data_IF_720689731674
#
_entry.id   IF_720689731674
#
_cell.length_a   1.000
_cell.length_b   1.000
_cell.length_c   1.000
_cell.angle_alpha   90.00
_cell.angle_beta   90.00
_cell.angle_gamma   90.00
#
_symmetry.space_group_name_H-M   'P 1'
#
loop_
_entity.id
_entity.type
_entity.pdbx_description
1 polymer ?
#
# COMPACT_ATOMS: atom_id res chain seq x y z
N UNK A 1 32.16 -51.26 -9.14
CA UNK A 1 31.88 -50.63 -10.28
C UNK A 1 30.46 -50.38 -9.97
N UNK A 2 29.44 -48.98 -9.23
CA UNK A 2 28.53 -49.06 -9.00
C UNK A 2 28.63 -47.40 -8.89
N UNK A 3 27.50 -46.67 -10.10
CA UNK A 3 27.08 -45.79 -9.77
C UNK A 3 26.30 -44.93 -9.48
N UNK A 4 26.08 -44.11 -8.53
CA UNK A 4 24.87 -43.62 -8.12
C UNK A 4 23.76 -42.81 -8.06
N UNK A 5 22.94 -43.17 -8.32
CA UNK A 5 21.77 -42.39 -9.18
C UNK A 5 21.49 -40.73 -8.92
N UNK A 6 20.94 -40.10 -9.90
CA UNK A 6 21.10 -38.84 -9.84
C UNK A 6 19.27 -38.29 -9.31
N UNK A 7 19.30 -37.88 -8.30
CA UNK A 7 17.81 -36.73 -7.85
C UNK A 7 17.15 -35.96 -9.44
N UNK A 8 16.15 -35.80 -9.12
CA UNK A 8 15.00 -35.26 -10.35
C UNK A 8 15.14 -33.87 -9.27
N UNK A 9 15.92 -32.81 -10.25
CA UNK A 9 15.55 -31.07 -10.15
C UNK A 9 13.60 -31.13 -10.48
N UNK A 10 13.44 -30.74 -9.08
CA UNK A 10 11.78 -29.93 -9.58
C UNK A 10 12.06 -28.56 -9.74
N UNK A 11 12.13 -28.49 -11.21
CA UNK A 11 11.52 -27.12 -11.77
C UNK A 11 10.05 -26.34 -11.42
N UNK A 12 10.29 -25.51 -10.38
CA UNK A 12 9.18 -24.62 -10.23
C UNK A 12 8.60 -23.46 -11.30
N UNK A 13 8.21 -23.77 -11.68
CA UNK A 13 7.60 -23.10 -12.76
C UNK A 13 6.72 -21.63 -12.25
N UNK A 14 7.18 -20.89 -12.08
CA UNK A 14 6.38 -19.54 -11.75
C UNK A 14 4.92 -19.52 -12.93
N UNK A 15 4.17 -19.46 -12.46
CA UNK A 15 3.05 -18.92 -13.29
C UNK A 15 2.80 -17.11 -12.99
N UNK A 16 3.28 -16.37 -14.07
CA UNK A 16 2.89 -15.01 -14.02
C UNK A 16 1.42 -15.20 -14.47
N UNK A 17 0.98 -13.90 -13.51
CA UNK A 17 -0.70 -14.28 -13.00
C UNK A 17 -1.34 -13.42 -14.55
N UNK A 18 -2.25 -13.60 -14.80
CA UNK A 18 -2.67 -13.33 -16.49
C UNK A 18 -3.88 -12.31 -15.99
N UNK A 19 -3.24 -11.33 -16.90
CA UNK A 19 -5.01 -10.54 -16.69
C UNK A 19 -5.93 -10.78 -17.86
N UNK A 20 -7.12 -10.80 -17.15
CA UNK A 20 -8.41 -10.83 -18.03
C UNK A 20 -8.40 -9.94 -19.24
N UNK A 21 -8.54 -9.65 -20.14
CA UNK A 21 -8.13 -8.60 -21.18
C UNK A 21 -9.90 -7.85 -21.58
N UNK A 22 -10.59 -7.10 -20.63
CA UNK A 22 -12.00 -6.65 -20.50
C UNK A 22 -11.77 -4.97 -20.58
N UNK A 23 -11.28 -3.92 -21.05
CA UNK A 23 -11.65 -2.75 -21.01
C UNK A 23 -13.22 -2.45 -20.89
N UNK A 24 -13.83 -2.97 -19.90
CA UNK A 24 -15.32 -1.74 -19.68
C UNK A 24 -14.89 -0.91 -19.06
N UNK A 25 -15.09 0.04 -19.98
CA UNK A 25 -15.72 1.70 -19.70
C UNK A 25 -17.01 2.02 -18.74
N UNK A 26 -17.08 1.93 -17.47
CA UNK A 26 -18.32 1.97 -16.89
C UNK A 26 -18.68 3.31 -16.67
N UNK A 27 -19.26 4.12 -17.32
CA UNK A 27 -20.28 5.15 -16.76
C UNK A 27 -20.60 5.19 -15.69
N UNK A 28 -20.34 6.17 -14.90
CA UNK A 28 -20.42 6.91 -13.60
C UNK A 28 -22.36 6.76 -13.55
N UNK A 29 -22.97 5.99 -12.91
CA UNK A 29 -24.08 5.52 -12.63
C UNK A 29 -24.58 6.95 -11.62
N UNK A 30 -25.53 7.53 -12.24
CA UNK A 30 -25.54 8.82 -11.77
C UNK A 30 -26.22 8.94 -10.38
N UNK A 31 -26.18 9.43 -9.41
CA UNK A 31 -27.25 9.80 -8.10
C UNK A 31 -27.87 11.10 -8.51
N UNK A 32 -29.03 10.48 -9.07
CA UNK A 32 -29.64 11.67 -9.25
C UNK A 32 -30.56 11.76 -7.71
N UNK A 33 -30.11 13.16 -6.83
CA UNK A 33 -31.35 13.45 -5.90
C UNK A 33 -31.60 15.10 -6.88
N UNK A 34 -32.79 15.19 -7.05
CA UNK A 34 -33.61 16.09 -8.17
C UNK A 34 -33.07 17.88 -7.48
N UNK A 35 -32.02 18.54 -7.37
CA UNK A 35 -31.86 19.49 -6.59
C UNK A 35 -32.28 20.98 -7.41
N UNK A 36 -32.60 21.74 -7.06
CA UNK A 36 -33.11 23.00 -7.31
C UNK A 36 -32.06 24.12 -8.09
N UNK A 37 -32.52 24.69 -9.18
CA UNK A 37 -31.65 25.46 -10.24
C UNK A 37 -31.42 26.50 -9.61
N UNK A 38 -29.77 26.50 -9.68
CA UNK A 38 -28.75 27.65 -9.43
C UNK A 38 -27.25 27.41 -9.17
N UNK A 39 -26.76 25.87 -9.66
CA UNK A 39 -25.67 25.66 -9.23
C UNK A 39 -25.28 25.46 -10.40
N UNK A 40 -23.82 25.72 -10.90
CA UNK A 40 -23.10 25.52 -12.12
C UNK A 40 -22.66 23.85 -12.38
N UNK A 41 -22.24 23.42 -13.27
CA UNK A 41 -22.33 21.95 -14.04
C UNK A 41 -21.07 21.40 -13.08
N UNK A 42 -21.09 20.33 -12.25
CA UNK A 42 -20.07 19.58 -11.85
C UNK A 42 -18.99 19.21 -13.38
N UNK A 43 -17.82 19.50 -13.18
CA UNK A 43 -17.27 18.92 -14.47
C UNK A 43 -16.66 17.53 -14.20
N UNK A 44 -16.68 16.39 -15.35
CA UNK A 44 -16.49 14.88 -15.17
C UNK A 44 -15.51 14.48 -14.21
N UNK A 45 -15.85 13.53 -13.48
CA UNK A 45 -14.61 13.17 -12.42
C UNK A 45 -13.41 12.26 -13.65
N UNK A 46 -12.36 11.99 -12.95
CA UNK A 46 -11.63 11.45 -13.35
C UNK A 46 -11.41 10.04 -14.05
N UNK A 47 -11.01 9.80 -14.98
CA UNK A 47 -11.77 8.52 -15.86
C UNK A 47 -11.18 7.23 -15.26
N UNK A 48 -11.63 5.95 -14.84
CA UNK A 48 -11.13 5.30 -14.24
C UNK A 48 -11.04 4.23 -15.56
N UNK A 49 -10.07 3.32 -15.55
CA UNK A 49 -9.60 2.65 -16.88
C UNK A 49 -9.66 0.97 -15.75
N UNK A 50 -10.28 0.27 -15.22
CA UNK A 50 -10.55 -0.82 -14.63
C UNK A 50 -9.77 -2.01 -15.40
N UNK A 51 -8.95 -2.67 -15.01
CA UNK A 51 -8.28 -4.02 -14.78
C UNK A 51 -8.94 -4.85 -14.28
N UNK A 52 -8.63 -6.02 -14.62
CA UNK A 52 -8.92 -7.52 -13.13
C UNK A 52 -7.85 -8.36 -13.95
N UNK A 53 -7.03 -8.90 -12.68
CA UNK A 53 -5.93 -8.97 -12.19
C UNK A 53 -6.79 -10.54 -11.60
N UNK A 54 -6.19 -11.75 -12.45
CA UNK A 54 -6.86 -13.07 -12.00
C UNK A 54 -5.31 -13.25 -10.95
N UNK A 55 -5.66 -13.86 -9.93
CA UNK A 55 -4.61 -13.99 -9.03
C UNK A 55 -4.19 -15.69 -9.02
N UNK A 56 -3.15 -16.33 -8.90
CA UNK A 56 -2.61 -17.60 -8.69
C UNK A 56 -3.65 -18.80 -8.14
N UNK A 57 -4.41 -17.96 -7.38
CA UNK A 57 -5.82 -19.29 -6.58
C UNK A 57 -7.10 -19.02 -7.01
N UNK A 58 -7.18 -18.64 -8.56
CA UNK A 58 -8.64 -18.42 -9.41
C UNK A 58 -9.03 -16.95 -8.79
N UNK A 59 -8.46 -16.30 -7.67
CA UNK A 59 -9.03 -15.28 -7.25
C UNK A 59 -9.22 -14.62 -8.53
N UNK A 60 -10.18 -12.70 -8.25
CA UNK A 60 -10.09 -11.58 -9.01
C UNK A 60 -10.01 -10.62 -7.88
N UNK A 61 -9.00 -9.92 -7.92
CA UNK A 61 -8.90 -8.12 -7.57
C UNK A 61 -8.93 -7.43 -8.89
N UNK A 62 -9.36 -5.98 -8.89
CA UNK A 62 -9.41 -4.79 -9.63
C UNK A 62 -8.43 -3.69 -9.70
N UNK A 63 -7.42 -3.61 -10.09
CA UNK A 63 -6.95 -2.50 -10.21
C UNK A 63 -7.57 -0.80 -11.25
N UNK A 64 -7.64 0.40 -10.55
CA UNK A 64 -8.32 1.17 -11.12
C UNK A 64 -7.11 2.16 -11.61
N UNK A 65 -6.99 2.03 -13.14
CA UNK A 65 -5.64 3.04 -13.52
C UNK A 65 -6.65 4.50 -13.61
N UNK A 66 -6.06 5.66 -12.83
CA UNK A 66 -6.51 6.59 -13.35
C UNK A 66 -6.28 7.24 -14.48
N UNK A 67 -6.83 7.97 -15.21
CA UNK A 67 -6.62 8.23 -16.88
C UNK A 67 -7.91 9.56 -16.68
N UNK A 68 -6.49 10.62 -17.28
CA UNK A 68 -7.95 11.97 -17.32
C UNK A 68 -6.28 13.44 -18.16
N UNK A 69 -7.09 14.30 -18.20
CA UNK A 69 -6.27 14.86 -19.01
C UNK A 69 -5.69 15.95 -17.87
N UNK A 70 -4.18 16.31 -17.85
CA UNK A 70 -3.50 16.85 -16.97
C UNK A 70 -4.15 18.16 -17.28
N UNK A 71 -5.00 19.10 -16.11
CA UNK A 71 -5.66 19.81 -16.46
C UNK A 71 -4.73 21.26 -16.80
N UNK A 72 -3.24 21.55 -16.83
CA UNK A 72 -2.21 21.57 -16.89
C UNK A 72 -2.03 20.98 -18.46
N UNK A 73 -1.93 21.56 -19.17
CA UNK A 73 -1.10 20.99 -20.81
C UNK A 73 0.21 20.73 -20.83
N UNK A 74 0.60 20.96 -19.79
CA UNK A 74 2.25 20.20 -19.43
C UNK A 74 2.41 18.95 -19.17
N UNK A 75 2.85 18.21 -20.96
CA UNK A 75 3.44 16.64 -20.30
C UNK A 75 4.94 17.60 -19.34
N UNK A 76 4.48 16.48 -18.04
CA UNK A 76 5.60 16.73 -17.14
C UNK A 76 6.11 15.57 -17.58
N UNK A 77 7.20 15.83 -18.83
CA UNK A 77 8.42 15.41 -19.23
C UNK A 77 9.58 16.12 -17.97
N UNK A 78 9.61 15.74 -16.95
CA UNK A 78 10.06 15.26 -16.28
C UNK A 78 11.62 14.77 -16.91
N UNK A 79 12.55 16.02 -17.31
CA UNK A 79 13.96 15.25 -18.11
C UNK A 79 14.22 13.95 -18.01
N UNK A 80 13.52 12.96 -18.99
CA UNK A 80 14.24 11.79 -19.33
C UNK A 80 13.73 10.66 -18.66
N UNK A 81 12.63 10.64 -17.67
CA UNK A 81 12.47 9.73 -16.60
C UNK A 81 11.62 9.28 -17.21
N UNK A 82 10.79 7.58 -17.13
CA UNK A 82 9.55 6.96 -16.98
C UNK A 82 8.82 7.68 -15.46
N UNK A 83 7.47 8.02 -15.75
CA UNK A 83 7.01 8.13 -14.41
C UNK A 83 6.64 7.50 -13.81
N UNK A 84 6.71 7.68 -12.18
CA UNK A 84 6.48 6.97 -11.28
C UNK A 84 5.08 6.64 -11.33
N UNK A 85 5.49 4.95 -10.90
CA UNK A 85 3.63 4.74 -10.56
C UNK A 85 3.36 4.97 -8.98
N UNK A 86 2.29 5.15 -8.51
CA UNK A 86 1.74 5.42 -7.86
C UNK A 86 0.65 4.54 -7.16
N UNK A 87 0.87 3.65 -6.51
CA UNK A 87 -0.15 2.42 -5.98
C UNK A 87 -1.02 3.25 -4.59
N UNK A 88 -2.02 3.25 -4.89
CA UNK A 88 -2.97 3.77 -3.93
C UNK A 88 -4.13 2.80 -3.31
N UNK A 89 -4.14 2.51 -1.90
CA UNK A 89 -4.80 1.18 -1.02
C UNK A 89 -5.50 1.82 -0.27
N UNK A 90 -7.06 1.79 -0.83
CA UNK A 90 -7.87 2.14 -0.05
C UNK A 90 -8.62 1.42 0.65
N UNK A 91 -9.40 2.35 1.65
CA UNK A 91 -9.82 1.74 3.56
C UNK A 91 -10.49 0.57 3.03
N UNK A 92 -10.74 -0.13 4.21
CA UNK A 92 -11.55 -1.52 4.10
C UNK A 92 -13.38 -1.22 4.07
N UNK A 93 -13.55 0.03 3.96
CA UNK A 93 -15.06 0.09 3.51
C UNK A 93 -15.67 -0.35 2.17
N UNK A 94 -15.02 -0.66 1.02
CA UNK A 94 -15.56 -1.37 -0.03
C UNK A 94 -15.98 -0.07 -0.80
N UNK A 95 -15.52 1.15 -0.61
CA UNK A 95 -16.13 2.38 -1.65
C UNK A 95 -14.82 3.25 -1.75
N UNK A 96 -14.54 3.77 -3.03
CA UNK A 96 -13.88 4.42 -3.07
C UNK A 96 -14.18 5.94 -3.06
N UNK A 97 -13.54 7.27 -2.14
CA UNK A 97 -13.44 7.85 -0.92
C UNK A 97 -12.91 9.04 -2.16
N UNK A 98 -13.80 10.25 -1.89
CA UNK A 98 -13.13 11.68 -1.84
C UNK A 98 -11.98 11.89 -2.42
N UNK A 99 -11.30 11.62 -0.96
CA UNK A 99 -9.89 11.98 -0.10
C UNK A 99 -8.76 10.95 -1.13
N UNK A 100 -9.39 9.75 -1.72
CA UNK A 100 -8.16 8.31 -2.69
C UNK A 100 -8.79 9.04 -3.64
N UNK A 101 -9.58 9.72 -4.48
CA UNK A 101 -9.47 10.53 -5.72
C UNK A 101 -9.63 11.90 -5.93
N UNK A 102 -9.10 12.65 -4.78
CA UNK A 102 -8.29 13.61 -4.45
C UNK A 102 -6.73 13.52 -4.74
N UNK A 103 -6.08 12.51 -4.38
CA UNK A 103 -4.89 12.24 -3.77
C UNK A 103 -4.45 11.43 -5.67
N UNK A 104 -5.16 10.78 -6.52
CA UNK A 104 -4.85 10.76 -7.71
C UNK A 104 -5.02 11.56 -8.46
N UNK A 105 -5.56 12.58 -8.72
CA UNK A 105 -5.52 13.62 -9.45
C UNK A 105 -4.63 14.70 -9.45
N UNK A 106 -4.62 14.87 -7.87
CA UNK A 106 -3.27 15.64 -7.57
C UNK A 106 -1.73 14.89 -8.37
N UNK A 107 -1.65 13.06 -8.25
CA UNK A 107 -0.80 12.50 -8.05
C UNK A 107 -0.24 13.16 -10.00
N UNK A 108 -1.90 12.86 -10.55
CA UNK A 108 -1.81 13.29 -12.24
C UNK A 108 -1.04 13.89 -12.57
N UNK A 109 -1.21 15.17 -11.93
CA UNK A 109 -0.97 16.93 -11.99
C UNK A 109 0.52 16.98 -11.88
N UNK A 110 0.93 16.02 -10.61
CA UNK A 110 2.51 16.00 -10.61
C UNK A 110 3.29 14.80 -11.23
N UNK A 111 2.74 14.26 -12.15
CA UNK A 111 3.46 13.28 -13.40
C UNK A 111 3.42 11.87 -12.52
N UNK A 112 2.74 11.59 -11.76
CA UNK A 112 2.55 10.17 -11.26
C UNK A 112 1.65 9.50 -11.98
N UNK A 113 1.66 8.45 -12.12
CA UNK A 113 0.79 7.40 -12.96
C UNK A 113 0.06 6.31 -11.77
N UNK A 114 -1.08 6.89 -11.36
CA UNK A 114 -2.19 6.06 -9.97
C UNK A 114 -2.74 5.40 -10.17
N UNK A 115 -2.56 4.20 -9.68
CA UNK A 115 -3.34 2.80 -9.85
C UNK A 115 -4.16 2.36 -8.34
N UNK A 116 -5.40 2.18 -8.98
CA UNK A 116 -5.65 2.26 -7.45
C UNK A 116 -5.97 0.61 -7.29
N UNK A 117 -5.87 -0.05 -6.01
CA UNK A 117 -6.38 -1.68 -5.54
C UNK A 117 -7.33 -1.44 -4.87
N UNK A 118 -7.98 -2.60 -5.23
CA UNK A 118 -9.59 -3.16 -4.98
C UNK A 118 -9.13 -4.30 -4.70
N UNK A 119 -9.76 -5.04 -3.12
CA UNK A 119 -9.84 -5.74 -2.87
C UNK A 119 -11.05 -6.84 -3.71
N UNK A 120 -10.90 -8.08 -2.91
CA UNK A 120 -11.75 -9.39 -3.64
C UNK A 120 -13.24 -8.78 -3.37
N UNK A 121 -14.52 -8.59 -3.83
CA UNK A 121 -15.65 -8.11 -3.39
C UNK A 121 -15.66 -6.85 -3.14
N UNK A 122 -14.84 -5.31 -3.31
CA UNK A 122 -14.44 -4.41 -3.01
C UNK A 122 -14.94 -3.72 -4.46
N UNK A 123 -15.72 -2.48 -3.93
CA UNK A 123 -15.77 -1.14 -5.65
C UNK A 123 -16.31 -2.36 -6.95
N UNK A 124 -16.97 -2.82 -7.19
CA UNK A 124 -17.45 -3.55 -7.94
C UNK A 124 -16.62 -4.78 -8.16
N UNK A 125 -15.55 -5.24 -7.87
CA UNK A 125 -14.54 -5.96 -7.88
C UNK A 125 -15.55 -7.39 -7.60
N UNK A 126 -15.47 -8.36 -8.74
CA UNK A 126 -16.80 -9.37 -8.42
C UNK A 126 -15.99 -10.60 -7.53
N UNK A 127 -16.55 -11.16 -6.54
CA UNK A 127 -16.22 -12.79 -5.83
C UNK A 127 -16.32 -13.57 -6.15
N UNK A 128 -14.85 -14.22 -7.01
CA UNK A 128 -15.23 -15.37 -8.10
C UNK A 128 -14.97 -16.43 -6.98
N UNK A 129 -14.14 -16.86 -5.93
CA UNK A 129 -13.45 -17.80 -5.17
C UNK A 129 -14.16 -17.18 -3.87
N UNK A 130 -14.57 -18.64 -3.06
CA UNK A 130 -15.31 -17.82 -1.79
C UNK A 130 -13.92 -17.77 -0.89
N UNK A 131 -12.80 -16.99 -0.80
CA UNK A 131 -11.55 -16.74 -0.27
C UNK A 131 -12.20 -15.34 -0.31
N UNK A 132 -12.00 -14.67 1.28
CA UNK A 132 -11.88 -13.56 1.14
C UNK A 132 -10.82 -12.92 1.93
N UNK A 133 -10.34 -11.70 1.75
CA UNK A 133 -9.08 -11.43 2.18
C UNK A 133 -9.09 -10.38 3.51
N UNK A 134 -8.31 -11.27 4.50
CA UNK A 134 -7.99 -11.31 6.09
C UNK A 134 -7.55 -9.64 5.98
N UNK A 135 -7.53 -9.50 7.06
CA UNK A 135 -7.25 -7.81 7.55
C UNK A 135 -5.85 -7.46 7.08
N UNK A 136 -4.89 -8.24 7.68
CA UNK A 136 -3.43 -7.89 7.28
C UNK A 136 -3.11 -9.12 6.13
N UNK A 137 -3.73 -9.58 5.51
CA UNK A 137 -3.62 -10.70 4.44
C UNK A 137 -2.44 -10.06 2.96
N UNK A 138 -1.38 -9.40 2.62
CA UNK A 138 -0.82 -9.32 1.69
C UNK A 138 -0.87 -9.94 0.65
N UNK A 139 -1.15 -11.48 0.41
CA UNK A 139 -1.63 -12.29 -0.56
C UNK A 139 -2.02 -11.78 -1.91
N UNK A 140 -2.75 -11.00 -2.03
CA UNK A 140 -3.41 -10.44 -3.24
C UNK A 140 -2.41 -8.99 -3.47
N UNK A 141 -2.26 -8.62 -2.89
CA UNK A 141 -1.52 -7.49 -2.70
C UNK A 141 -0.10 -7.42 -3.53
N UNK A 142 0.74 -8.79 -3.03
CA UNK A 142 2.14 -9.12 -3.40
C UNK A 142 2.10 -9.22 -4.62
N UNK A 143 0.82 -9.87 -4.92
CA UNK A 143 0.74 -10.57 -6.43
C UNK A 143 0.15 -9.42 -7.16
N UNK A 144 -0.23 -8.18 -7.42
CA UNK A 144 -0.53 -6.79 -7.80
C UNK A 144 0.80 -6.60 -8.18
N UNK A 145 1.43 -6.28 -6.79
CA UNK A 145 2.45 -5.33 -6.90
C UNK A 145 3.59 -5.82 -8.03
N UNK A 146 3.52 -7.35 -7.83
CA UNK A 146 4.56 -7.77 -8.63
C UNK A 146 3.85 -7.81 -10.66
N UNK A 147 2.77 -7.41 -10.72
CA UNK A 147 1.80 -7.57 -11.61
C UNK A 147 2.38 -6.09 -12.32
N UNK A 148 2.03 -4.86 -11.73
CA UNK A 148 2.38 -3.88 -11.83
C UNK A 148 3.98 -3.17 -11.84
N UNK A 149 4.76 -4.15 -11.59
CA UNK A 149 6.25 -4.41 -11.84
C UNK A 149 6.75 -4.67 -12.73
N UNK A 150 5.72 -5.96 -13.08
CA UNK A 150 6.47 -6.30 -14.87
C UNK A 150 5.96 -5.33 -15.82
N UNK A 151 4.50 -4.46 -15.67
CA UNK A 151 3.68 -3.73 -16.74
C UNK A 151 4.71 -2.64 -16.71
N UNK A 152 5.79 -2.01 -15.62
CA UNK A 152 6.42 -0.32 -15.66
C UNK A 152 7.82 -1.26 -14.85
N UNK A 153 8.62 -2.24 -15.63
CA UNK A 153 9.77 -3.10 -15.14
C UNK A 153 10.90 -1.42 -14.62
N UNK A 154 11.26 -0.52 -15.41
CA UNK A 154 11.60 0.34 -14.97
C UNK A 154 10.90 2.14 -14.50
N UNK A 155 10.17 2.02 -14.43
CA UNK A 155 9.30 2.73 -13.16
C UNK A 155 9.49 2.75 -11.83
N UNK A 156 9.96 3.91 -10.93
CA UNK A 156 9.96 3.91 -9.58
C UNK A 156 8.14 3.33 -9.40
N UNK A 157 8.12 2.64 -7.92
CA UNK A 157 6.78 2.51 -7.46
C UNK A 157 6.36 3.04 -6.27
N UNK A 158 5.77 3.63 -5.88
CA UNK A 158 5.21 4.69 -4.71
C UNK A 158 4.24 3.43 -4.37
N UNK A 159 4.08 3.35 -3.01
CA UNK A 159 2.78 2.96 -2.31
C UNK A 159 2.31 3.52 -1.26
N UNK A 160 0.56 4.40 -1.39
CA UNK A 160 0.00 5.12 -0.04
C UNK A 160 -1.13 4.30 0.09
N UNK A 161 -1.37 4.66 1.26
CA UNK A 161 -2.56 3.58 2.23
C UNK A 161 -3.57 5.02 2.58
N UNK A 162 -4.84 4.55 2.66
CA UNK A 162 -5.99 5.15 3.66
C UNK A 162 -6.24 4.55 4.75
N UNK A 163 -6.37 4.88 5.89
CA UNK A 163 -6.85 4.43 6.82
C UNK A 163 -6.60 3.09 7.35
N UNK A 164 -7.29 2.11 7.37
CA UNK A 164 -7.48 0.58 7.46
C UNK A 164 -7.04 0.08 6.44
N UNK A 165 -6.59 0.81 4.73
CA UNK A 165 -5.87 0.08 4.16
C UNK A 165 -4.34 -0.03 4.63
N UNK A 166 -4.00 0.91 5.23
CA UNK A 166 -2.70 0.58 5.62
C UNK A 166 -2.11 -0.64 6.38
N UNK A 167 -3.32 -1.47 7.03
CA UNK A 167 -2.83 -2.78 7.44
C UNK A 167 -2.44 -3.53 6.41
N UNK A 168 -2.87 -3.42 5.09
CA UNK A 168 -2.34 -4.36 3.70
C UNK A 168 -0.56 -4.01 3.53
N UNK A 169 -0.84 -2.50 3.42
CA UNK A 169 0.67 -2.25 3.15
C UNK A 169 1.72 -2.27 3.99
N UNK A 170 1.13 -2.20 5.10
CA UNK A 170 2.30 -2.57 6.08
C UNK A 170 2.76 -4.01 5.85
N UNK A 171 1.53 -4.92 6.42
CA UNK A 171 1.81 -6.41 6.10
C UNK A 171 2.70 -6.62 5.03
N UNK A 172 2.21 -6.26 3.16
CA UNK A 172 3.40 -6.51 2.63
C UNK A 172 4.69 -6.21 2.47
N UNK A 173 5.01 -4.82 3.31
CA UNK A 173 5.73 -4.32 3.37
C UNK A 173 7.13 -4.85 4.23
N UNK A 174 6.05 -5.70 5.71
CA UNK A 174 7.24 -6.26 6.49
C UNK A 174 7.75 -7.91 5.59
N UNK A 175 6.81 -8.58 4.88
CA UNK A 175 6.53 -9.72 4.90
C UNK A 175 7.42 -9.55 3.62
N UNK A 176 7.54 -8.87 2.90
CA UNK A 176 8.19 -8.80 1.75
C UNK A 176 9.91 -8.15 1.40
N UNK A 177 9.78 -7.46 2.90
CA UNK A 177 10.88 -6.61 3.46
C UNK A 177 12.02 -6.09 2.06
N UNK A 178 13.17 -6.55 2.00
CA UNK A 178 14.37 -6.09 1.15
C UNK A 178 13.53 -6.80 -0.32
N UNK A 179 12.89 -7.89 -0.34
CA UNK A 179 12.75 -7.92 -1.68
C UNK A 179 11.57 -6.81 -2.13
N UNK A 180 10.28 -6.47 -1.41
CA UNK A 180 9.81 -5.38 -1.85
C UNK A 180 10.52 -4.16 -3.45
N UNK A 181 9.42 -4.31 -4.24
CA UNK A 181 9.23 -3.54 -5.12
C UNK A 181 8.91 -2.25 -4.85
N UNK A 182 8.55 -1.77 -3.89
CA UNK A 182 8.34 -0.30 -3.60
C UNK A 182 9.67 0.39 -3.18
N UNK A 183 9.48 1.65 -3.67
CA UNK A 183 10.87 2.79 -3.46
C UNK A 183 10.34 3.18 -1.89
N UNK A 184 9.11 3.36 -1.45
CA UNK A 184 9.04 4.20 -0.51
C UNK A 184 7.48 4.19 -0.69
N UNK A 185 6.83 4.39 0.51
CA UNK A 185 5.56 4.46 1.07
C UNK A 185 5.04 5.30 2.00
N UNK A 186 3.52 5.87 1.82
CA UNK A 186 3.25 6.53 3.11
C UNK A 186 1.23 5.98 3.63
N UNK A 187 1.45 6.62 4.91
CA UNK A 187 0.06 6.18 5.03
C UNK A 187 -0.33 7.53 5.74
N UNK A 188 -2.15 7.23 4.92
CA UNK A 188 -2.79 8.28 5.61
C UNK A 188 -3.72 7.86 7.10
N UNK A 189 -3.76 8.52 8.02
CA UNK A 189 -4.74 7.52 9.28
C UNK A 189 -4.34 6.07 9.20
N UNK A 190 -2.65 5.66 9.26
CA UNK A 190 -3.19 4.36 9.32
C UNK A 190 -3.37 3.47 11.08
N UNK A 191 -4.19 2.54 10.94
CA UNK A 191 -4.55 1.98 11.86
C UNK A 191 -3.42 0.68 12.22
N UNK A 192 -2.72 1.28 12.83
CA UNK A 192 -1.27 0.30 13.61
C UNK A 192 -1.73 -0.99 14.38
N UNK A 193 -2.50 -0.55 15.73
CA UNK A 193 -2.88 -1.29 16.86
C UNK A 193 -4.04 -2.38 16.25
N UNK A 194 -3.99 -3.13 15.02
CA UNK A 194 -5.34 -3.48 14.35
C UNK A 194 -6.28 -4.39 15.50
N UNK A 195 -5.43 -5.12 16.14
CA UNK A 195 -6.47 -6.34 17.22
C UNK A 195 -6.79 -5.22 18.25
N UNK A 196 -6.14 -4.28 18.79
CA UNK A 196 -6.76 -3.34 19.85
C UNK A 196 -8.02 -2.45 19.70
N UNK A 197 -7.85 -2.06 17.95
CA UNK A 197 -8.55 -1.08 17.29
C UNK A 197 -10.06 -1.93 16.98
N UNK A 198 -9.85 -3.62 16.80
CA UNK A 198 -10.94 -4.19 16.76
C UNK A 198 -11.94 -4.65 18.24
N UNK A 199 -10.91 -4.89 18.98
CA UNK A 199 -11.42 -5.31 20.18
C UNK A 199 -12.14 -3.84 21.18
N UNK A 200 -11.31 -3.16 21.16
CA UNK A 200 -11.83 -1.61 21.56
C UNK A 200 -13.15 -1.06 20.91
N UNK A 201 -13.26 -1.30 19.34
CA UNK A 201 -14.46 -0.70 19.15
C UNK A 201 -14.22 0.69 18.54
N UNK A 202 -15.52 0.90 17.60
CA UNK A 202 -15.18 2.29 16.64
C UNK A 202 -16.10 3.04 17.52
N UNK A 203 -16.59 4.43 18.11
CA UNK A 203 -17.49 4.82 18.62
C UNK A 203 -18.65 4.88 17.39
N UNK A 204 -19.89 4.28 18.38
CA UNK A 204 -20.98 3.61 17.32
C UNK A 204 -21.51 3.84 16.04
N UNK A 205 -21.62 5.38 15.44
CA UNK A 205 -21.77 6.04 14.28
C UNK A 205 -21.25 5.36 13.24
N UNK A 206 -19.57 5.29 13.81
CA UNK A 206 -18.47 4.54 12.54
C UNK A 206 -18.50 3.15 12.42
N UNK A 207 -19.21 2.30 13.74
CA UNK A 207 -19.00 1.19 13.18
C UNK A 207 -20.16 0.64 12.91
N UNK A 208 -21.66 1.24 13.34
CA UNK A 208 -22.40 0.76 12.66
C UNK A 208 -22.60 0.97 11.22
N UNK A 209 -22.70 2.14 10.80
CA UNK A 209 -21.93 2.43 9.37
C UNK A 209 -21.30 1.34 8.49
N UNK A 210 -19.81 1.29 9.16
CA UNK A 210 -18.97 -0.01 8.71
C UNK A 210 -19.50 -1.68 8.29
N UNK A 211 -20.22 -1.74 9.45
CA UNK A 211 -20.25 -3.06 9.80
C UNK A 211 -21.63 -3.33 8.62
N UNK A 212 -22.17 -2.47 8.57
CA UNK A 212 -23.71 -2.30 7.68
C UNK A 212 -23.49 -2.15 6.25
N UNK A 213 -22.15 -1.84 6.07
CA UNK A 213 -21.29 -1.58 4.70
C UNK A 213 -20.77 -2.74 4.47
N UNK A 214 -20.12 -3.33 5.24
CA UNK A 214 -19.42 -4.85 4.77
C UNK A 214 -20.50 -6.03 4.99
N UNK A 215 -21.96 -6.10 5.65
CA UNK A 215 -22.96 -7.21 5.40
C UNK A 215 -23.37 -6.69 3.93
N UNK A 216 -23.97 -5.49 3.42
CA UNK A 216 -24.50 -5.24 2.18
C UNK A 216 -23.26 -5.53 1.16
N UNK A 217 -22.24 -5.34 1.42
CA UNK A 217 -21.14 -6.10 0.31
C UNK A 217 -21.26 -7.86 0.56
N UNK A 218 -21.61 -8.48 0.97
CA UNK A 218 -20.89 -9.77 1.50
C UNK A 218 -22.38 -10.21 1.38
N UNK A 219 -23.70 -9.71 1.65
CA UNK A 219 -25.46 -10.24 1.29
C UNK A 219 -25.29 -10.86 0.28
N UNK A 220 -24.49 -10.42 -1.21
CA UNK A 220 -24.94 -10.74 -2.47
C UNK A 220 -24.19 -11.65 -2.73
N UNK A 221 -22.99 -12.29 -1.76
CA UNK A 221 -22.33 -13.34 -1.81
C UNK A 221 -22.80 -14.19 -0.66
N UNK A 222 -23.93 -14.23 -0.29
CA UNK A 222 -24.13 -15.36 1.40
C UNK A 222 -24.36 -16.72 0.79
N UNK A 223 -24.94 -17.15 -0.53
CA UNK A 223 -24.86 -18.80 -0.96
C UNK A 223 -23.42 -19.12 -1.35
N UNK A 224 -22.67 -18.32 -2.40
CA UNK A 224 -21.36 -18.67 -2.23
C UNK A 224 -20.80 -19.00 -1.31
N UNK A 225 -20.55 -17.95 0.26
CA UNK A 225 -19.55 -18.07 1.43
C UNK A 225 -20.64 -19.03 2.34
N UNK A 226 -21.78 -19.79 2.04
CA UNK A 226 -22.76 -20.53 3.21
C UNK A 226 -21.78 -21.85 3.27
N UNK A 227 -21.06 -22.70 2.69
CA UNK A 227 -20.11 -23.69 2.67
C UNK A 227 -18.75 -23.74 3.50
N UNK A 228 -18.65 -22.40 3.26
CA UNK A 228 -17.41 -21.60 3.93
C UNK A 228 -17.33 -21.26 5.43
N UNK A 229 -18.46 -20.38 5.63
CA UNK A 229 -18.67 -19.53 6.88
C UNK A 229 -20.29 -19.53 7.45
N UNK A 230 -20.33 -19.64 8.44
CA UNK A 230 -22.50 -19.63 9.32
C UNK A 230 -22.81 -18.63 8.87
N UNK A 231 -22.99 -17.70 8.04
CA UNK A 231 -23.62 -16.86 7.10
C UNK A 231 -25.05 -16.21 8.05
N UNK A 232 -25.56 -17.13 8.76
CA UNK A 232 -26.49 -16.80 9.89
C UNK A 232 -26.02 -16.18 10.80
N UNK A 233 -25.01 -16.70 11.57
CA UNK A 233 -24.31 -15.93 12.65
C UNK A 233 -23.51 -14.87 12.21
N UNK A 234 -23.25 -14.95 10.89
CA UNK A 234 -22.21 -13.51 10.39
C UNK A 234 -23.51 -12.17 10.10
N UNK A 235 -24.59 -12.64 9.25
CA UNK A 235 -25.28 -11.48 9.36
C UNK A 235 -25.76 -10.85 10.44
N UNK A 236 -26.04 -11.65 11.52
CA UNK A 236 -26.38 -11.52 13.24
C UNK A 236 -25.34 -10.32 13.83
N UNK A 237 -24.35 -10.49 13.42
CA UNK A 237 -23.09 -9.78 14.32
C UNK A 237 -23.65 -8.46 14.75
N UNK A 238 -22.78 -8.22 15.86
CA UNK A 238 -23.27 -6.69 16.30
C UNK A 238 -22.43 -5.62 16.44
N UNK A 239 -20.77 -6.44 16.41
CA UNK A 239 -19.63 -5.37 15.96
C UNK A 239 -18.90 -6.07 14.98
N UNK A 240 -18.06 -4.76 14.53
CA UNK A 240 -16.88 -5.69 13.62
C UNK A 240 -15.97 -6.60 14.20
N UNK A 241 -15.76 -6.39 15.14
CA UNK A 241 -15.15 -8.12 15.90
C UNK A 241 -15.97 -9.07 15.89
N UNK A 242 -16.92 -9.40 16.15
CA UNK A 242 -17.68 -10.67 15.79
C UNK A 242 -17.84 -10.75 14.44
N UNK A 243 -18.26 -9.64 13.73
CA UNK A 243 -18.13 -10.33 11.88
C UNK A 243 -16.70 -10.46 11.34
N UNK A 244 -15.54 -9.93 11.66
CA UNK A 244 -14.58 -10.64 11.41
C UNK A 244 -14.19 -11.78 11.97
N UNK A 245 -14.38 -12.21 13.35
CA UNK A 245 -13.65 -13.30 13.79
C UNK A 245 -14.85 -14.43 13.24
N UNK A 246 -16.37 -14.19 13.09
CA UNK A 246 -16.93 -15.11 12.40
C UNK A 246 -16.73 -15.58 10.79
N UNK A 247 -16.12 -14.40 10.42
CA UNK A 247 -15.41 -14.38 8.87
C UNK A 247 -14.09 -15.52 8.46
N UNK A 248 -13.40 -15.27 9.85
CA UNK A 248 -12.07 -15.39 9.47
C UNK A 248 -11.51 -16.81 10.50
N UNK A 249 -12.31 -16.50 11.72
CA UNK A 249 -11.75 -17.40 12.95
C UNK A 249 -12.72 -18.60 12.79
N UNK A 250 -14.32 -18.78 12.19
CA UNK A 250 -15.18 -19.63 12.52
C UNK A 250 -15.55 -20.09 11.18
N UNK A 251 -14.09 -20.39 10.59
CA UNK A 251 -14.58 -20.93 8.90
C UNK A 251 -15.30 -22.57 9.52
N UNK A 252 -16.05 -23.18 8.59
CA UNK A 252 -16.28 -24.67 8.72
C UNK A 252 -15.32 -25.81 8.62
N UNK A 253 -14.33 -25.15 7.24
CA UNK A 253 -13.43 -26.21 7.25
C UNK A 253 -11.83 -26.54 8.57
N UNK A 254 -11.58 -24.90 9.13
CA UNK A 254 -10.69 -24.78 9.91
C UNK A 254 -10.63 -23.33 10.99
N UNK A 255 -11.36 -24.41 11.79
CA UNK A 255 -11.78 -23.09 12.51
C UNK A 255 -10.01 -22.56 13.60
N UNK A 256 -10.17 -21.17 13.71
CA UNK A 256 -8.79 -21.15 14.52
C UNK A 256 -9.74 -19.84 15.80
N UNK A 257 -8.34 -19.49 16.47
CA UNK A 257 -8.86 -18.75 17.84
C UNK A 257 -8.65 -17.12 17.15
N UNK A 258 -8.85 -16.43 17.79
CA UNK A 258 -8.64 -14.96 17.32
C UNK A 258 -7.14 -14.82 18.17
N UNK A 259 -6.74 -15.39 19.02
CA UNK A 259 -5.43 -14.89 18.88
C UNK A 259 -4.41 -15.33 18.30
N UNK A 260 -4.91 -16.34 17.37
CA UNK A 260 -4.11 -17.09 16.10
C UNK A 260 -4.33 -16.18 14.81
N UNK A 261 -5.40 -15.61 14.43
CA UNK A 261 -5.70 -14.92 13.63
C UNK A 261 -5.21 -13.86 13.73
N UNK A 262 -4.86 -13.06 14.95
CA UNK A 262 -3.87 -11.72 14.65
C UNK A 262 -2.63 -12.22 14.64
N UNK A 263 -1.98 -13.48 15.14
CA UNK A 263 -0.67 -14.01 15.29
C UNK A 263 0.17 -13.62 13.31
N UNK A 264 -1.10 -14.23 12.66
CA UNK A 264 -0.94 -13.98 11.14
C UNK A 264 -1.33 -12.81 10.62
N UNK A 265 -2.45 -12.03 11.29
CA UNK A 265 -2.56 -10.78 10.50
C UNK A 265 -2.54 -9.35 10.64
N UNK A 266 -1.44 -9.43 12.18
CA UNK A 266 -1.34 -8.20 12.86
C UNK A 266 -0.56 -7.61 11.36
N UNK A 267 -0.57 -6.13 11.22
CA UNK A 267 0.12 -5.69 10.49
C UNK A 267 1.47 -4.86 10.70
N UNK A 268 2.09 -5.15 11.95
CA UNK A 268 3.42 -4.78 12.58
C UNK A 268 4.04 -6.15 12.76
N UNK A 269 3.26 -7.58 12.26
CA UNK A 269 3.92 -8.63 13.17
C UNK A 269 5.73 -8.82 12.57
N UNK A 270 5.73 -7.97 11.25
CA UNK A 270 7.10 -8.41 10.85
C UNK A 270 7.86 -6.90 10.20
N UNK A 271 7.49 -6.15 11.11
CA UNK A 271 7.63 -4.53 10.76
C UNK A 271 9.16 -3.80 10.79
N UNK A 272 9.79 -4.78 11.40
CA UNK A 272 11.22 -4.39 11.57
C UNK A 272 12.23 -5.10 10.15
N UNK A 273 11.33 -5.68 9.78
CA UNK A 273 11.70 -6.58 8.28
C UNK A 273 11.34 -5.31 7.23
N UNK A 274 10.81 -4.11 7.33
CA UNK A 274 10.57 -3.43 6.36
C UNK A 274 11.61 -2.39 5.67
N UNK A 275 11.88 -2.96 4.08
CA UNK A 275 13.73 -1.97 4.07
C UNK A 275 13.34 -0.96 2.84
N UNK A 276 11.79 0.00 3.34
CA UNK A 276 11.86 0.95 2.51
C UNK A 276 11.29 2.04 3.59
N UNK A 277 11.63 3.56 2.90
CA UNK A 277 11.24 4.92 3.82
C UNK A 277 9.73 4.61 3.82
N UNK A 278 8.98 4.74 5.20
CA UNK A 278 7.23 5.10 5.45
C UNK A 278 7.40 6.28 6.02
N UNK A 279 6.15 6.87 5.62
CA UNK A 279 5.55 8.29 6.52
C UNK A 279 4.29 7.86 6.62
N UNK A 280 4.20 7.68 8.06
CA UNK A 280 2.96 7.97 9.10
C UNK A 280 2.33 9.40 8.74
N UNK A 281 1.22 9.66 8.36
CA UNK A 281 0.42 10.73 8.77
C UNK A 281 -0.26 10.21 9.33
N UNK A 282 -0.52 10.77 10.71
CA UNK A 282 -1.43 10.93 12.11
C UNK A 282 -2.38 12.35 12.38
N UNK A 283 -3.50 11.80 12.94
CA UNK A 283 -3.56 13.15 13.81
C UNK A 283 -3.91 12.76 15.33
N UNK A 284 -3.98 13.93 15.80
CA UNK A 284 -3.60 13.44 17.63
C UNK A 284 -5.73 13.65 17.96
N UNK A 285 -6.53 14.12 16.98
CA UNK A 285 -8.26 14.05 17.12
C UNK A 285 -9.08 12.88 16.24
N UNK A 286 -7.89 11.78 15.41
CA UNK A 286 -8.51 11.29 15.23
C UNK A 286 -9.80 9.92 15.66
N UNK A 287 -10.79 10.56 15.23
CA UNK A 287 -12.17 9.69 15.87
C UNK A 287 -12.04 8.30 15.73
N UNK A 288 -11.35 7.92 14.77
CA UNK A 288 -11.58 6.07 14.77
C UNK A 288 -10.45 5.37 15.07
N UNK A 289 -9.54 6.05 14.99
CA UNK A 289 -8.01 5.53 15.74
C UNK A 289 -7.81 5.76 17.41
N UNK A 290 -8.59 6.91 17.61
CA UNK A 290 -8.38 6.99 19.05
C UNK A 290 -7.37 7.93 19.66
N UNK A 291 -6.73 8.20 21.02
CA UNK A 291 -6.04 9.26 21.59
C UNK A 291 -4.56 8.24 21.57
N UNK A 292 -3.75 9.23 20.57
CA UNK A 292 -2.36 9.07 20.20
C UNK A 292 -1.81 7.79 21.28
N UNK A 293 -1.77 7.97 22.72
CA UNK A 293 -1.47 7.50 23.31
C UNK A 293 -1.32 5.81 23.32
N UNK A 294 -2.79 5.48 23.60
CA UNK A 294 -3.29 4.39 23.13
C UNK A 294 -2.74 3.31 21.85
N UNK A 295 -3.29 4.23 20.61
CA UNK A 295 -2.98 3.24 19.35
C UNK A 295 -1.78 3.85 18.50
N UNK A 296 -0.78 4.53 19.03
CA UNK A 296 0.48 4.98 18.45
C UNK A 296 1.59 3.95 18.81
N UNK A 297 2.18 2.87 18.44
CA UNK A 297 3.35 2.59 18.79
C UNK A 297 4.41 3.36 18.78
N UNK A 298 4.56 3.94 19.48
CA UNK A 298 5.61 5.29 20.09
C UNK A 298 7.58 4.54 19.67
N UNK A 299 7.45 3.12 20.37
CA UNK A 299 8.58 2.86 20.13
C UNK A 299 9.15 2.67 18.55
N UNK A 300 8.03 1.87 17.78
CA UNK A 300 8.55 1.70 16.40
C UNK A 300 9.15 3.53 15.93
N UNK A 301 8.51 3.98 16.07
CA UNK A 301 9.10 5.49 15.41
C UNK A 301 10.18 5.95 16.27
N UNK A 302 10.60 5.57 17.51
CA UNK A 302 11.67 5.84 18.26
C UNK A 302 12.88 4.93 17.79
N UNK A 303 12.70 3.71 17.82
CA UNK A 303 13.29 2.71 16.98
C UNK A 303 13.96 2.47 15.87
N UNK A 304 12.72 1.95 15.09
CA UNK A 304 12.80 1.87 13.49
C UNK A 304 13.36 3.13 12.21
N UNK A 305 14.55 2.85 11.80
CA UNK A 305 15.25 3.97 11.30
C UNK A 305 14.36 4.17 9.77
N UNK A 306 13.46 3.34 9.40
CA UNK A 306 12.56 3.36 8.38
C UNK A 306 11.51 4.41 8.29
N UNK A 307 10.95 4.01 9.21
CA UNK A 307 9.34 5.00 10.03
C UNK A 307 9.45 6.29 10.44
N UNK A 308 8.87 7.23 9.49
CA UNK A 308 8.57 8.50 10.01
C UNK A 308 6.51 8.73 10.50
N UNK A 309 7.36 9.30 11.49
CA UNK A 309 5.75 9.82 11.98
C UNK A 309 5.34 11.50 12.12
N UNK A 310 4.32 12.01 11.17
CA UNK A 310 3.73 12.71 11.22
C UNK A 310 2.59 13.13 12.07
N UNK A 311 2.61 13.54 13.23
CA UNK A 311 1.32 13.68 13.91
C UNK A 311 1.02 15.11 14.02
N UNK A 312 0.41 15.36 13.71
CA UNK A 312 -1.12 16.53 13.85
C UNK A 312 -1.74 16.73 14.76
N UNK A 313 -1.85 18.25 15.37
CA UNK A 313 -3.31 18.31 16.00
C UNK A 313 -4.54 18.25 15.50
N UNK A 314 -4.80 18.23 14.78
CA UNK A 314 -6.09 18.18 14.05
C UNK A 314 -6.01 17.91 12.35
N UNK A 315 -6.48 17.56 11.81
CA UNK A 315 -7.14 16.63 10.62
C UNK A 315 -8.10 14.93 10.45
N UNK A 316 -8.44 14.58 11.97
CA UNK A 316 -9.97 13.80 12.28
C UNK A 316 -9.13 12.61 11.86
N UNK A 317 -10.06 11.82 10.99
CA UNK A 317 -9.76 10.36 10.27
C UNK A 317 -9.96 10.90 8.50
N UNK A 318 -8.48 10.99 8.06
CA UNK A 318 -8.56 11.10 6.93
C UNK A 318 -8.73 12.64 5.85
N UNK A 319 -9.10 13.53 6.93
CA UNK A 319 -9.71 14.84 7.27
C UNK A 319 -8.52 16.14 6.83
N UNK A 320 -7.74 15.40 6.55
CA UNK A 320 -6.18 16.49 6.48
C UNK A 320 -6.49 17.52 5.37
N UNK A 321 -8.08 18.59 5.70
CA UNK A 321 -8.20 19.52 4.56
C UNK A 321 -7.92 20.91 4.79
N UNK A 322 -7.75 21.74 3.10
CA UNK A 322 -7.52 23.01 3.85
C UNK A 322 -8.50 23.92 3.61
N UNK A 323 -8.57 24.89 3.65
CA UNK A 323 -9.51 25.96 3.73
C UNK A 323 -10.37 25.67 2.04
N UNK A 324 -9.96 25.18 1.57
CA UNK A 324 -10.26 24.51 0.02
C UNK A 324 -10.59 22.74 0.36
N UNK A 325 -11.89 22.45 -0.40
CA UNK A 325 -11.98 20.69 0.53
C UNK A 325 -11.36 19.96 -0.64
N UNK A 326 -10.13 20.37 -1.47
CA UNK A 326 -9.19 19.41 -2.21
C UNK A 326 -8.43 20.30 -2.88
N UNK A 327 -7.20 19.95 -3.13
CA UNK A 327 -6.45 18.74 -2.16
C UNK A 327 -6.13 18.86 -1.09
N UNK A 328 -6.18 17.63 -0.57
CA UNK A 328 -5.79 18.03 1.32
C UNK A 328 -4.51 18.01 1.06
N UNK A 329 -4.00 18.94 2.54
CA UNK A 329 -2.43 19.11 2.42
C UNK A 329 -1.26 17.89 2.66
N UNK A 330 -2.51 16.83 2.91
CA UNK A 330 -1.31 15.18 3.58
C UNK A 330 -1.68 15.00 1.93
N UNK A 331 -1.86 15.24 0.67
CA UNK A 331 -1.89 14.34 -0.38
C UNK A 331 -0.31 15.64 -1.02
N UNK A 332 -0.42 16.74 -0.85
CA UNK A 332 0.88 17.45 -0.73
C UNK A 332 2.10 17.01 -0.65
N UNK A 333 2.18 16.83 1.18
CA UNK A 333 3.29 15.94 2.00
C UNK A 333 3.74 14.95 1.30
N UNK A 334 2.29 13.83 0.96
CA UNK A 334 3.20 12.72 1.05
C UNK A 334 3.80 12.70 -0.55
N UNK A 335 3.49 13.63 -1.62
CA UNK A 335 3.96 13.66 -3.22
C UNK A 335 5.24 13.94 -2.95
N UNK A 336 5.43 15.25 -2.09
CA UNK A 336 7.03 16.26 -2.06
C UNK A 336 7.81 15.12 -1.36
N UNK A 337 7.40 14.27 -0.12
CA UNK A 337 7.95 13.42 0.53
C UNK A 337 8.51 11.91 -0.45
N UNK A 338 7.61 11.88 -1.58
CA UNK A 338 8.16 10.73 -2.55
C UNK A 338 9.16 11.71 -3.29
N UNK A 339 8.74 12.58 -3.86
CA UNK A 339 9.92 13.39 -4.58
C UNK A 339 11.21 13.50 -4.16
N UNK A 340 11.30 13.87 -2.83
CA UNK A 340 12.12 13.94 -2.01
C UNK A 340 12.92 12.60 -1.93
N UNK A 341 12.48 11.51 -1.81
CA UNK A 341 13.32 10.29 -1.86
C UNK A 341 13.63 9.68 -3.04
N UNK A 342 13.11 10.20 -4.41
CA UNK A 342 13.28 10.50 -5.73
C UNK A 342 14.81 10.66 -5.69
N UNK A 343 14.80 12.30 -5.42
CA UNK A 343 15.86 13.16 -5.28
C UNK A 343 17.60 12.35 -4.16
N UNK A 344 17.10 11.79 -2.93
CA UNK A 344 17.78 11.26 -2.29
C UNK A 344 18.46 10.05 -2.73
N UNK A 345 17.62 9.01 -3.62
CA UNK A 345 18.30 7.63 -3.85
C UNK A 345 18.83 8.20 -5.60
N UNK A 346 18.45 9.33 -6.31
CA UNK A 346 19.19 9.74 -7.55
C UNK A 346 21.10 10.32 -6.90
N UNK A 347 20.77 10.94 -6.16
CA UNK A 347 21.85 11.54 -5.22
C UNK A 347 23.31 10.10 -4.97
N UNK A 348 22.72 9.59 -4.30
CA UNK A 348 23.41 8.25 -3.68
C UNK A 348 23.81 7.42 -4.68
N UNK A 349 23.27 7.41 -5.87
CA UNK A 349 23.56 6.69 -6.95
C UNK A 349 24.48 6.89 -7.59
N UNK A 350 24.22 8.70 -7.85
CA UNK A 350 25.13 9.14 -8.78
C UNK A 350 26.91 9.53 -7.63
N UNK A 351 26.86 9.45 -6.54
CA UNK A 351 27.61 9.56 -5.07
C UNK A 351 28.27 8.19 -5.48
N UNK A 352 28.00 7.17 -5.29
CA UNK A 352 28.29 5.75 -5.93
C UNK A 352 28.84 5.30 -7.01
N UNK A 353 28.29 5.99 -8.18
CA UNK A 353 29.19 6.47 -9.38
C UNK A 353 29.88 6.81 -9.95
N UNK A 354 30.55 7.86 -9.21
CA UNK A 354 31.43 8.90 -8.81
C UNK A 354 32.70 7.98 -8.07
N UNK A 355 32.20 7.34 -7.16
CA UNK A 355 33.31 6.78 -5.88
C UNK A 355 33.84 5.44 -7.12
N UNK A 356 32.80 4.46 -7.92
CA UNK A 356 33.33 3.71 -8.62
C UNK A 356 34.53 4.23 -9.95
N UNK A 357 33.89 5.38 -10.16
CA UNK A 357 35.22 6.06 -11.79
C UNK A 357 36.42 6.36 -10.75
N UNK A 358 36.25 6.86 -9.64
CA UNK A 358 37.26 7.46 -9.06
C UNK A 358 38.21 5.74 -8.65
N UNK A 359 37.76 5.02 -8.26
CA UNK A 359 38.30 3.73 -8.06
C UNK A 359 38.64 3.06 -9.66
N UNK A 360 37.73 2.89 -10.33
CA UNK A 360 38.37 2.65 -12.02
C UNK A 360 39.51 3.25 -12.19
N UNK A 361 39.97 4.61 -12.08
CA UNK A 361 40.78 5.45 -12.30
C UNK A 361 42.33 5.34 -11.81
N UNK A 362 41.84 4.68 -10.50
CA UNK A 362 43.20 4.85 -9.76
C UNK A 362 43.65 3.63 -9.72
N UNK A 363 42.75 2.42 -10.35
CA UNK A 363 43.11 0.74 -10.80
C UNK A 363 43.75 0.89 -12.02
N UNK A 364 44.30 2.19 -12.87
CA UNK A 364 44.52 2.22 -13.94
C UNK A 364 45.97 2.35 -14.19
N UNK A 365 46.03 2.56 -12.84
CA UNK A 365 47.85 2.96 -12.35
C UNK A 365 48.15 1.89 -11.15
N UNK A 366 49.02 0.85 -11.95
CA UNK A 366 49.72 0.24 -11.01
C UNK A 366 51.27 0.10 -11.87
N UNK A 367 51.92 0.53 -12.13
CA UNK A 367 53.07 0.12 -12.38
C UNK A 367 53.76 0.97 -11.35
N UNK A 368 54.85 0.33 -10.80
CA UNK A 368 56.26 1.05 -9.88
C UNK A 368 56.02 1.95 -8.46
N UNK A 369 56.34 2.02 -7.58
CA UNK A 369 56.80 2.81 -6.72
C UNK A 369 56.53 2.29 -4.80
N UNK A 370 57.10 1.46 -4.22
CA UNK A 370 57.15 1.67 -3.08
C UNK A 370 57.07 2.63 -2.62
N UNK A 371 56.26 3.26 -1.35
CA UNK A 371 56.74 3.92 0.01
C UNK A 371 55.56 4.27 0.95
N UNK A 372 55.64 3.68 2.19
CA UNK A 372 55.10 4.34 3.12
C UNK A 372 54.14 4.92 3.65
N UNK A 373 52.83 4.55 4.27
CA UNK A 373 51.91 5.03 5.00
C UNK A 373 52.03 6.12 5.54
N UNK A 374 51.77 7.40 5.42
CA UNK A 374 50.67 8.09 6.35
C UNK A 374 49.26 8.04 6.87
N UNK A 375 49.17 8.10 8.04
CA UNK A 375 47.82 7.70 8.43
C UNK A 375 47.22 9.68 8.66
N UNK A 376 46.09 9.95 8.22
CA UNK A 376 45.79 11.67 7.74
C UNK A 376 44.49 10.88 8.94
N UNK A 377 43.86 11.24 9.43
CA UNK A 377 42.86 10.77 10.39
C UNK A 377 42.17 12.59 9.61
N UNK A 378 40.28 12.46 9.28
CA UNK A 378 39.55 13.29 9.70
C UNK A 378 38.67 12.56 10.56
N UNK A 379 38.65 14.44 11.08
CA UNK A 379 37.44 14.36 12.39
C UNK A 379 36.17 14.76 12.08
N UNK A 380 35.28 13.73 11.64
CA UNK A 380 33.70 14.05 12.00
C UNK A 380 32.71 13.06 12.16
N UNK A 381 32.67 12.55 13.25
CA UNK A 381 31.57 11.29 12.93
C UNK A 381 29.88 11.18 13.08
N UNK A 382 30.00 12.06 11.59
CA UNK A 382 28.61 11.88 11.21
C UNK A 382 28.19 10.58 10.00
N UNK A 383 29.45 10.19 9.49
CA UNK A 383 29.24 8.89 8.29
C UNK A 383 29.35 7.99 8.57
N UNK A 384 29.38 7.55 9.67
CA UNK A 384 28.56 6.40 10.36
C UNK A 384 27.28 5.76 10.99
N UNK A 385 26.42 7.07 10.59
CA UNK A 385 25.13 6.32 11.21
C UNK A 385 23.93 5.56 10.07
N UNK A 386 24.24 5.88 9.00
CA UNK A 386 23.20 5.23 7.79
C UNK A 386 24.37 4.90 6.93
N UNK A 387 24.47 3.23 6.66
CA UNK A 387 25.04 3.12 5.20
C UNK A 387 24.02 2.17 4.86
N UNK A 388 22.91 2.72 3.53
CA UNK A 388 22.29 2.30 2.32
C UNK A 388 22.37 0.95 2.47
N UNK A 389 22.33 -0.15 2.53
CA UNK A 389 22.44 -1.11 1.78
C UNK A 389 21.09 -1.95 1.20
N UNK A 390 20.42 -1.69 0.23
CA UNK A 390 19.62 -2.86 -0.62
C UNK A 390 20.45 -4.04 -0.62
N UNK A 391 20.54 -4.94 -0.15
CA UNK A 391 21.24 -6.11 0.21
C UNK A 391 19.95 -7.12 -1.48
N UNK A 392 20.49 -6.91 -2.26
CA UNK A 392 19.75 -7.92 -3.46
C UNK A 392 20.02 -8.97 -2.80
N UNK A 393 19.30 -9.99 -2.43
CA UNK A 393 19.60 -11.25 -2.45
C UNK A 393 18.91 -12.08 -4.16
N UNK A 394 20.15 -12.18 -4.83
CA UNK A 394 19.89 -12.52 -6.08
C UNK A 394 19.47 -14.46 -6.45
#
# INVERSE_FOLDING_TARGET
MTRPERSPRVASHHRVPQACPGIHSYPTLGLEPSEPPGMLPVGPGPELAREYLQLADDGLVALDWVVGPCPRGRRVTNAGGLPAVLLVIPNAWGRLTRNVLGLCLLALERGYYPVIFHRRGHHGCPLVSPRLQAFGDPSDLKEAVTYIRFRHPAAPLFAVSEGSGSALLLSYLGECGSSSYVTGAACISPVLRCREWFEAGLPWPYERGFLLQQKMALSRYASALQDTVDTHKLFRSRSLREFEETLFCHTKSFPISWETYWDHNDPLRDVDEAAVPVLCICSADDPVCGPPDHFLPTELFHSNPYFFLLLSHHGGHCGFLRQEPLPAWSHEVILEYFRALTEFFRTEERMKGLSRHRASFLGGRRRWGTLQKREVSPSSNLEEIFSWKRSYTR
#
